data_IF_014857259695
#
_entry.id   IF_014857259695
#
_cell.length_a   1.000
_cell.length_b   1.000
_cell.length_c   1.000
_cell.angle_alpha   90.00
_cell.angle_beta   90.00
_cell.angle_gamma   90.00
#
_symmetry.space_group_name_H-M   'P 1'
#
loop_
_entity.id
_entity.type
_entity.pdbx_description
1 polymer ?
#
# COMPACT_ATOMS: atom_id res chain seq x y z
N UNK A 1 -4.87 -3.32 16.50
CA UNK A 1 -4.54 -4.69 15.85
C UNK A 1 -2.92 -4.12 15.31
N UNK A 2 -2.40 -5.08 15.27
CA UNK A 2 -0.76 -5.59 15.07
C UNK A 2 -0.75 -4.90 13.65
N UNK A 3 0.06 -3.69 13.21
CA UNK A 3 0.04 -2.95 11.91
C UNK A 3 0.72 -4.62 10.90
N UNK A 4 0.09 -4.80 10.30
CA UNK A 4 1.03 -6.00 9.13
C UNK A 4 1.98 -5.59 8.96
N UNK A 5 3.32 -6.61 9.16
CA UNK A 5 4.34 -6.46 9.04
C UNK A 5 4.82 -7.06 8.02
N UNK A 6 5.34 -5.62 6.44
CA UNK A 6 6.24 -6.24 5.74
C UNK A 6 7.73 -6.48 5.88
N UNK A 7 7.84 -7.45 4.80
CA UNK A 7 9.54 -7.75 4.74
C UNK A 7 9.94 -6.66 3.72
N UNK A 8 11.01 -6.16 3.35
CA UNK A 8 11.61 -5.17 2.66
C UNK A 8 10.84 -4.00 2.66
N UNK A 9 10.17 -3.34 3.47
CA UNK A 9 9.27 -2.59 3.17
C UNK A 9 10.41 -1.16 2.99
N UNK A 10 9.65 -0.12 2.17
CA UNK A 10 10.08 0.89 1.54
C UNK A 10 8.75 1.70 1.61
N UNK A 11 9.20 2.45 2.33
CA UNK A 11 8.27 3.45 2.87
C UNK A 11 8.41 5.32 1.98
N UNK A 12 7.26 5.64 1.06
CA UNK A 12 7.14 7.48 0.87
C UNK A 12 6.26 8.08 1.68
N UNK A 13 7.40 8.69 2.76
CA UNK A 13 6.72 9.44 3.59
C UNK A 13 6.25 10.85 3.04
N UNK A 14 6.31 11.66 1.91
CA UNK A 14 5.53 12.32 1.17
C UNK A 14 4.34 11.96 1.06
N UNK A 15 4.12 10.90 0.59
CA UNK A 15 3.01 10.58 -0.12
C UNK A 15 1.77 9.49 0.58
N UNK A 16 2.33 9.20 1.88
CA UNK A 16 2.19 8.67 3.22
C UNK A 16 1.14 7.25 2.63
N UNK A 17 2.31 6.31 1.98
CA UNK A 17 2.42 4.78 1.55
C UNK A 17 3.63 4.16 1.78
N UNK A 18 3.75 2.90 2.11
CA UNK A 18 4.75 1.97 1.87
C UNK A 18 4.07 1.09 0.94
N UNK A 19 5.20 0.17 0.73
CA UNK A 19 5.47 -1.14 -0.16
C UNK A 19 6.22 -1.80 0.43
N UNK A 20 5.17 -3.10 0.35
CA UNK A 20 6.35 -4.45 1.13
C UNK A 20 5.66 -5.85 0.69
N UNK A 21 6.52 -6.61 0.83
CA UNK A 21 6.12 -8.34 0.76
C UNK A 21 5.56 -8.75 2.62
N UNK A 22 4.01 -8.91 1.88
CA UNK A 22 3.51 -10.03 3.47
C UNK A 22 3.53 -11.30 3.50
N UNK A 23 4.46 -11.87 3.91
CA UNK A 23 4.58 -13.42 3.76
C UNK A 23 3.31 -13.80 4.66
N UNK A 24 2.66 -13.71 5.27
CA UNK A 24 1.29 -14.11 6.18
C UNK A 24 0.29 -13.97 4.67
N UNK A 25 0.09 -13.32 3.56
CA UNK A 25 -1.22 -13.20 2.28
C UNK A 25 0.07 -13.58 1.47
N UNK A 26 1.41 -13.84 1.78
CA UNK A 26 2.26 -14.36 0.12
C UNK A 26 1.92 -13.50 -1.23
N UNK A 27 2.01 -11.81 -1.24
CA UNK A 27 2.05 -10.86 -1.56
C UNK A 27 2.35 -9.75 -1.37
N UNK A 28 2.54 -9.08 -2.48
CA UNK A 28 3.30 -7.75 -2.49
C UNK A 28 2.41 -6.72 -2.18
N UNK A 29 2.15 -5.75 -1.31
CA UNK A 29 1.20 -4.76 -0.50
C UNK A 29 1.62 -3.57 -0.67
N UNK A 30 0.70 -2.47 -1.00
CA UNK A 30 0.99 -1.54 -0.90
C UNK A 30 0.32 -0.83 0.42
N UNK A 31 0.62 0.08 1.48
CA UNK A 31 -0.23 0.52 2.30
C UNK A 31 -0.14 1.84 2.25
N UNK A 32 -1.53 2.25 2.82
CA UNK A 32 -1.91 3.58 2.20
C UNK A 32 -2.08 4.20 3.50
N UNK A 33 -1.99 5.31 4.60
CA UNK A 33 -2.03 5.66 5.46
C UNK A 33 -3.64 7.13 5.12
N UNK A 34 -4.14 6.39 5.86
CA UNK A 34 -5.75 7.42 5.88
C UNK A 34 -5.92 8.65 7.13
N UNK A 35 -5.59 9.18 6.41
CA UNK A 35 -5.56 10.36 7.99
C UNK A 35 -6.99 11.51 7.81
N UNK A 36 -7.66 11.67 7.16
CA UNK A 36 -8.90 12.39 7.29
C UNK A 36 -10.15 11.83 8.34
N UNK A 37 -10.11 10.67 8.88
CA UNK A 37 -10.93 9.84 9.48
C UNK A 37 -10.86 9.07 11.02
N UNK A 38 -9.73 8.60 10.63
CA UNK A 38 -9.34 8.26 12.20
C UNK A 38 -7.67 7.42 12.14
N UNK A 39 -6.91 7.88 11.28
CA UNK A 39 -5.32 7.30 11.18
C UNK A 39 -5.22 6.22 11.30
N UNK A 40 -5.70 5.57 9.91
CA UNK A 40 -5.62 3.94 9.95
C UNK A 40 -4.93 3.97 8.45
N UNK A 41 -4.85 2.08 8.65
CA UNK A 41 -4.17 1.81 7.12
C UNK A 41 -4.57 0.90 6.02
N UNK A 42 -5.12 1.31 4.94
CA UNK A 42 -5.25 0.64 3.88
C UNK A 42 -4.52 -0.29 3.28
N UNK A 43 -4.35 -1.66 2.80
CA UNK A 43 -4.03 -2.50 2.39
C UNK A 43 -4.27 -2.86 1.06
N UNK A 44 -3.36 -2.97 -0.03
CA UNK A 44 -3.60 -3.18 -0.98
C UNK A 44 -2.80 -3.93 -2.09
N UNK A 45 -3.20 -5.50 -2.77
CA UNK A 45 -2.85 -6.35 -3.79
C UNK A 45 -1.69 -4.86 -4.76
N UNK A 46 -0.50 -5.36 -4.72
CA UNK A 46 0.19 -4.88 -6.00
C UNK A 46 1.04 -5.69 -6.70
N UNK A 47 1.42 -5.50 -8.20
CA UNK A 47 2.50 -6.65 -8.51
C UNK A 47 3.60 -6.52 -7.80
N UNK A 48 4.72 -7.37 -8.25
CA UNK A 48 6.52 -7.37 -7.60
C UNK A 48 6.78 -6.16 -8.91
N UNK A 49 6.18 -5.64 -10.09
CA UNK A 49 6.53 -4.78 -10.80
C UNK A 49 6.41 -3.62 -10.27
N UNK A 50 4.82 -3.35 -9.70
CA UNK A 50 4.59 -1.86 -8.97
C UNK A 50 5.70 -1.76 -7.49
N UNK A 51 6.06 -3.07 -7.24
CA UNK A 51 7.28 -3.01 -5.90
C UNK A 51 8.56 -2.18 -6.24
N UNK A 52 8.87 -2.76 -7.45
CA UNK A 52 10.38 -2.87 -8.16
C UNK A 52 10.24 -1.62 -8.94
N UNK A 53 9.34 -0.43 -9.11
CA UNK A 53 8.72 0.99 -9.21
C UNK A 53 8.99 1.98 -8.27
N UNK A 54 9.16 1.09 -6.96
CA UNK A 54 9.41 2.13 -6.17
C UNK A 54 10.44 3.46 -6.43
N UNK A 55 9.53 4.63 -6.04
CA UNK A 55 10.76 5.83 -6.33
C UNK A 55 9.61 6.54 -7.55
N UNK A 56 8.57 5.85 -8.43
CA UNK A 56 8.38 6.49 -10.21
C UNK A 56 6.82 7.19 -9.96
N UNK A 57 6.85 7.59 -10.48
CA UNK A 57 5.32 8.75 -10.67
C UNK A 57 4.65 7.61 -10.95
N UNK A 58 4.49 6.50 -11.51
CA UNK A 58 3.58 5.26 -11.79
C UNK A 58 2.75 4.84 -10.43
N UNK A 59 3.77 4.45 -9.49
CA UNK A 59 3.74 4.34 -8.40
C UNK A 59 2.71 5.20 -7.42
N UNK A 60 3.39 6.37 -7.46
CA UNK A 60 2.59 7.31 -6.94
C UNK A 60 1.25 7.75 -7.01
N UNK A 61 0.57 7.69 -8.89
CA UNK A 61 -0.38 7.64 -9.14
C UNK A 61 -1.38 6.60 -8.95
N UNK A 62 -0.63 5.33 -8.75
CA UNK A 62 -1.30 3.87 -7.95
C UNK A 62 -1.51 4.68 -6.47
N UNK A 63 -0.88 4.48 -5.72
CA UNK A 63 -1.68 4.90 -4.65
C UNK A 63 -2.67 6.21 -4.70
N UNK A 64 -2.45 7.11 -5.43
CA UNK A 64 -3.89 7.73 -5.55
C UNK A 64 -4.96 7.27 -5.82
N UNK A 65 -5.33 6.31 -6.90
CA UNK A 65 -5.78 5.66 -7.45
C UNK A 65 -6.94 5.00 -6.68
N UNK A 66 -5.74 4.30 -5.61
CA UNK A 66 -6.34 3.34 -4.36
C UNK A 66 -6.87 4.04 -3.18
N UNK A 67 -6.43 5.32 -2.91
CA UNK A 67 -6.94 6.03 -2.00
C UNK A 67 -8.45 6.74 -2.58
N UNK A 68 -8.79 7.63 -3.77
CA UNK A 68 -9.50 7.18 -4.39
C UNK A 68 -10.75 6.81 -4.36
N UNK A 69 -10.76 5.32 -3.88
CA UNK A 69 -11.53 4.13 -4.24
C UNK A 69 -11.69 3.70 -5.54
N UNK A 70 -10.44 4.01 -6.23
CA UNK A 70 -10.11 3.03 -7.55
C UNK A 70 -9.47 1.63 -7.28
N UNK A 71 -9.49 0.68 -8.26
CA UNK A 71 -9.40 -0.65 -8.11
C UNK A 71 -9.70 -0.99 -7.19
N UNK A 72 -10.58 -1.24 -6.59
CA UNK A 72 -11.46 -2.48 -5.46
C UNK A 72 -11.36 -4.31 -5.76
N UNK A 73 -11.15 -4.47 -6.83
CA UNK A 73 -10.46 -5.84 -6.57
C UNK A 73 -9.39 -6.14 -5.97
N UNK A 74 -8.46 -5.09 -5.99
CA UNK A 74 -6.78 -5.30 -4.98
C UNK A 74 -7.56 -4.90 -3.80
N UNK A 75 -8.40 -4.56 -2.97
CA UNK A 75 -8.31 -4.09 -1.83
C UNK A 75 -8.48 -5.63 -0.94
N UNK A 76 -7.65 -5.54 0.03
CA UNK A 76 -7.49 -6.72 1.07
C UNK A 76 -7.65 -6.10 2.14
N UNK A 77 -7.56 -5.30 2.94
CA UNK A 77 -8.15 -4.99 4.30
C UNK A 77 -7.97 -3.64 4.94
N UNK A 78 -8.88 -3.38 6.29
CA UNK A 78 -7.94 -2.15 6.85
C UNK A 78 -8.01 -2.22 8.31
N UNK A 79 -6.84 -1.56 9.33
CA UNK A 79 -6.25 -2.01 10.24
C UNK A 79 -6.66 -0.61 11.14
#
# INVERSE_FOLDING_TARGET
MEKEKLENEKIRHEKLYSVGYSPRLNKYVMVIVITWIAWYNRYFEITEEEYNSFGSAELDNLAQTFLSGGKRERFLFSD
#
